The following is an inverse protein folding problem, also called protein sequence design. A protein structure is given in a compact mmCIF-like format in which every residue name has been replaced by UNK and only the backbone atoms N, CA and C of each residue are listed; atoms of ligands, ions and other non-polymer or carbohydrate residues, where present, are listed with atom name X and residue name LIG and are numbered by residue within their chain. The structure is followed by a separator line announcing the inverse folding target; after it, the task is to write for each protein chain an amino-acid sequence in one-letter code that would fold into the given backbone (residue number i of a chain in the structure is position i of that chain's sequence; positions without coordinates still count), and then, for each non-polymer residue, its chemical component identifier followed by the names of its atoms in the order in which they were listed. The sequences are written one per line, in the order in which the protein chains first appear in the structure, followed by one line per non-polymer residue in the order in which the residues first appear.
data_IF_281323772085
#
_entry.id   IF_281323772085
#
_cell.length_a   1.000
_cell.length_b   1.000
_cell.length_c   1.000
_cell.angle_alpha   90.00
_cell.angle_beta   90.00
_cell.angle_gamma   90.00
#
_symmetry.space_group_name_H-M   'P 1'
#
loop_
_entity.id
_entity.type
_entity.pdbx_description
1 polymer ?
#
# COMPACT_ATOMS: atom_id res chain seq x y z
N UNK A 1 -24.79 -15.48 0.29
CA UNK A 1 -23.56 -15.49 0.73
C UNK A 1 -22.47 -15.88 0.35
N UNK A 2 -21.51 -14.98 -0.33
CA UNK A 2 -20.45 -15.52 -1.00
C UNK A 2 -18.97 -15.69 -0.68
N UNK A 3 -19.38 -15.54 0.95
CA UNK A 3 -18.33 -15.84 1.81
C UNK A 3 -17.03 -17.24 1.35
N UNK A 4 -16.08 -17.65 1.40
CA UNK A 4 -15.36 -18.56 1.63
C UNK A 4 -14.53 -19.17 2.92
N UNK A 5 -14.83 -19.83 3.19
CA UNK A 5 -13.30 -20.00 4.74
C UNK A 5 -11.95 -20.28 4.03
N UNK A 6 -11.32 -19.38 4.30
CA UNK A 6 -10.10 -19.89 4.66
C UNK A 6 -9.50 -20.49 4.86
N UNK A 7 -8.63 -21.25 4.26
CA UNK A 7 -7.92 -22.53 4.61
C UNK A 7 -6.33 -22.24 5.21
N UNK A 8 -6.12 -21.07 4.61
CA UNK A 8 -4.48 -20.72 5.14
C UNK A 8 -4.35 -19.10 4.22
N UNK A 9 -3.54 -18.20 5.01
CA UNK A 9 -3.49 -17.23 4.90
C UNK A 9 -1.90 -17.08 4.74
N UNK A 10 -1.42 -16.23 3.65
CA UNK A 10 0.11 -16.35 3.70
C UNK A 10 0.73 -15.32 3.16
N UNK A 11 1.20 -14.32 4.01
CA UNK A 11 1.90 -12.90 3.89
C UNK A 11 2.99 -13.21 3.08
N UNK A 12 3.20 -11.92 1.63
CA UNK A 12 4.18 -12.13 1.37
C UNK A 12 5.43 -13.20 0.66
N UNK A 13 4.51 -14.26 -0.12
CA UNK A 13 5.42 -15.90 -0.28
C UNK A 13 6.19 -14.87 -1.75
N UNK A 14 7.19 -16.19 -1.54
CA UNK A 14 8.48 -15.33 -2.72
C UNK A 14 7.64 -15.55 -3.85
N UNK A 15 8.29 -15.08 -5.30
CA UNK A 15 8.04 -15.13 -6.21
C UNK A 15 6.99 -16.71 -7.06
N UNK A 16 7.98 -17.54 -6.25
CA UNK A 16 7.80 -18.94 -7.07
C UNK A 16 6.68 -19.62 -6.51
N UNK A 17 6.41 -19.00 -5.46
CA UNK A 17 5.39 -19.63 -4.44
C UNK A 17 4.07 -19.11 -4.99
N UNK A 18 3.74 -17.42 -5.35
CA UNK A 18 3.31 -17.11 -5.39
C UNK A 18 2.63 -16.97 -7.39
N UNK A 19 3.53 -17.74 -7.90
CA UNK A 19 3.14 -17.74 -9.08
C UNK A 19 2.51 -19.27 -9.05
N UNK A 20 2.73 -20.54 -8.11
CA UNK A 20 2.22 -21.55 -7.76
C UNK A 20 0.70 -21.16 -7.71
N UNK A 21 0.12 -20.14 -6.90
CA UNK A 21 -0.68 -19.76 -5.73
C UNK A 21 -1.76 -19.44 -7.48
N UNK A 22 -1.23 -18.61 -7.97
CA UNK A 22 -2.16 -18.19 -9.12
C UNK A 22 -2.49 -19.15 -10.17
N UNK A 23 -1.75 -20.40 -10.57
CA UNK A 23 -2.18 -21.43 -11.04
C UNK A 23 -2.95 -22.37 -10.82
N UNK A 24 -2.79 -22.21 -9.65
CA UNK A 24 -3.94 -23.56 -8.79
C UNK A 24 -5.40 -23.00 -8.49
N UNK A 25 -5.47 -21.42 -9.18
CA UNK A 25 -6.89 -20.65 -9.47
C UNK A 25 -7.78 -20.65 -8.14
N UNK A 26 -7.14 -21.34 -6.92
CA UNK A 26 -8.06 -21.11 -5.34
C UNK A 26 -7.28 -20.09 -4.53
N UNK A 27 -6.33 -19.25 -4.41
CA UNK A 27 -5.61 -18.40 -3.75
C UNK A 27 -6.63 -16.94 -4.65
N UNK A 28 -6.50 -16.20 -3.52
CA UNK A 28 -7.34 -14.54 -4.36
C UNK A 28 -5.97 -14.16 -3.20
N UNK A 29 -6.43 -12.78 -4.11
CA UNK A 29 -5.32 -11.73 -3.82
C UNK A 29 -5.59 -11.00 -2.60
N UNK A 30 -4.83 -11.01 -1.34
CA UNK A 30 -5.26 -10.05 -0.33
C UNK A 30 -5.25 -8.43 -0.54
N UNK A 31 -6.40 -7.37 0.01
CA UNK A 31 -6.26 -6.33 -0.55
C UNK A 31 -5.93 -5.45 0.70
N UNK A 32 -5.51 -6.36 2.04
CA UNK A 32 -5.26 -5.72 2.84
C UNK A 32 -6.50 -4.87 3.63
N UNK A 33 -7.66 -5.34 3.14
CA UNK A 33 -9.13 -4.43 3.35
C UNK A 33 -9.86 -5.40 4.96
N UNK A 34 -9.58 -5.84 6.22
CA UNK A 34 -10.37 -6.55 7.16
C UNK A 34 -11.28 -5.59 7.98
N UNK A 35 -12.29 -6.51 7.71
CA UNK A 35 -13.85 -5.86 8.40
C UNK A 35 -13.52 -6.74 9.69
N UNK A 36 -14.42 -6.53 11.20
CA UNK A 36 -14.08 -7.23 12.24
C UNK A 36 -15.41 -6.38 13.19
N UNK A 37 -15.39 -7.09 14.30
CA UNK A 37 -16.28 -6.76 15.11
C UNK A 37 -15.21 -6.77 15.84
N UNK A 38 -15.52 -5.60 16.34
CA UNK A 38 -14.00 -4.69 17.75
C UNK A 38 -13.73 -6.64 18.78
N UNK A 39 -14.92 -6.61 19.25
CA UNK A 39 -14.55 -7.50 20.61
C UNK A 39 -13.99 -9.17 19.78
N UNK A 40 -14.31 -9.42 19.29
CA UNK A 40 -13.81 -10.72 17.99
C UNK A 40 -12.25 -10.23 17.77
N UNK A 41 -11.60 -9.41 17.07
CA UNK A 41 -10.60 -9.04 16.92
C UNK A 41 -9.95 -8.55 18.36
N UNK A 42 -10.15 -8.03 19.18
CA UNK A 42 -9.47 -8.21 20.52
C UNK A 42 -9.44 -9.43 21.69
N UNK A 43 -10.16 -10.33 21.01
CA UNK A 43 -10.29 -11.68 21.47
C UNK A 43 -9.45 -12.39 20.77
N UNK A 44 -8.47 -12.45 19.78
CA UNK A 44 -8.15 -13.15 18.87
C UNK A 44 -6.76 -12.33 19.32
N UNK A 45 -6.01 -11.43 19.70
CA UNK A 45 -4.93 -10.48 20.09
C UNK A 45 -4.68 -11.19 21.93
N UNK A 46 -5.82 -11.52 21.96
CA UNK A 46 -5.64 -12.01 23.20
C UNK A 46 -5.15 -13.53 23.71
N UNK A 47 -5.75 -14.37 22.11
CA UNK A 47 -5.02 -15.27 22.07
C UNK A 47 -3.72 -15.59 21.55
N UNK A 48 -3.65 -14.37 20.18
CA UNK A 48 -2.14 -14.66 19.66
C UNK A 48 -1.20 -13.95 20.16
N UNK A 49 -1.49 -12.34 20.61
CA UNK A 49 -0.62 -11.68 21.19
C UNK A 49 -1.27 -10.72 22.11
N UNK A 50 -0.78 -11.98 23.62
CA UNK A 50 -1.32 -11.12 24.59
C UNK A 50 -0.70 -10.31 25.18
N UNK A 51 0.83 -10.28 24.66
CA UNK A 51 1.90 -9.33 25.11
C UNK A 51 1.91 -8.02 24.68
N UNK A 52 1.42 -8.21 23.15
CA UNK A 52 1.24 -6.89 22.66
C UNK A 52 -0.37 -5.86 23.02
N UNK A 53 -1.02 -6.79 23.23
CA UNK A 53 -2.07 -6.15 23.81
C UNK A 53 -2.39 -5.56 25.18
N UNK A 54 -1.62 -6.30 26.46
CA UNK A 54 -1.29 -5.50 27.10
C UNK A 54 -0.68 -4.15 27.49
N UNK A 55 0.81 -4.30 26.26
CA UNK A 55 1.19 -2.98 26.47
C UNK A 55 0.50 -1.98 26.01
N UNK A 56 -0.62 -2.01 24.62
CA UNK A 56 -1.11 -1.44 23.96
C UNK A 56 -3.05 -0.79 24.88
N UNK A 57 -3.03 -1.68 25.66
CA UNK A 57 -3.82 -0.79 27.01
C UNK A 57 -3.54 -0.21 27.93
N UNK A 58 -2.05 -0.48 28.54
CA UNK A 58 -1.97 0.14 29.39
C UNK A 58 -1.35 1.48 29.00
N UNK A 59 -1.06 1.71 27.50
CA UNK A 59 -0.83 2.90 26.89
C UNK A 59 -1.84 4.03 26.80
N UNK A 60 -3.11 2.97 26.35
CA UNK A 60 -4.63 3.80 25.70
C UNK A 60 -5.05 4.40 26.94
N UNK A 61 -4.93 3.67 28.45
CA UNK A 61 -5.94 3.76 29.99
C UNK A 61 -5.32 5.03 30.54
N UNK A 62 -3.69 5.57 30.30
CA UNK A 62 -3.38 6.65 30.47
C UNK A 62 -4.09 8.09 30.16
N UNK A 63 -4.92 8.30 29.15
CA UNK A 63 -5.42 9.37 29.17
C UNK A 63 -4.58 10.64 28.39
N UNK A 64 -3.22 10.02 28.13
CA UNK A 64 -2.00 11.37 27.64
C UNK A 64 -1.87 10.49 26.53
N UNK A 65 -1.32 11.20 25.54
CA UNK A 65 -0.95 11.21 24.08
C UNK A 65 0.36 10.12 24.48
N UNK A 66 0.25 8.92 23.54
CA UNK A 66 1.75 8.13 23.51
C UNK A 66 2.93 8.92 22.94
N UNK A 67 4.33 8.39 24.12
CA UNK A 67 5.01 8.82 23.14
C UNK A 67 6.15 7.89 22.30
N UNK A 68 6.54 9.02 21.02
CA UNK A 68 7.17 7.68 20.17
C UNK A 68 8.02 6.76 20.86
N UNK A 69 9.04 6.87 22.18
CA UNK A 69 9.76 5.60 22.51
C UNK A 69 9.06 4.71 23.14
N UNK A 70 7.53 5.25 23.69
CA UNK A 70 6.56 4.44 24.05
C UNK A 70 6.28 3.50 23.31
N UNK A 71 6.02 3.95 22.25
CA UNK A 71 5.23 3.19 20.94
C UNK A 71 6.79 2.32 20.37
N UNK A 72 7.49 2.70 19.93
CA UNK A 72 9.22 1.98 19.81
C UNK A 72 9.30 0.63 20.25
N UNK A 73 8.26 0.74 21.66
CA UNK A 73 8.77 -0.35 22.44
C UNK A 73 7.81 -1.56 22.20
N UNK A 74 6.51 -1.10 21.78
CA UNK A 74 5.82 -2.22 21.13
C UNK A 74 6.16 -3.07 19.44
N UNK A 75 6.01 -4.40 19.72
CA UNK A 75 6.56 -5.74 18.84
C UNK A 75 6.17 -4.87 17.06
N UNK A 76 7.22 -4.74 16.30
CA UNK A 76 7.31 -4.58 15.27
C UNK A 76 6.36 -5.62 14.34
N UNK A 77 5.30 -6.08 14.02
CA UNK A 77 4.87 -7.02 13.67
C UNK A 77 3.32 -6.61 12.70
N UNK A 78 3.24 -7.11 11.45
CA UNK A 78 1.87 -6.63 10.48
C UNK A 78 1.01 -7.49 11.13
N UNK A 79 -0.47 -6.59 10.84
CA UNK A 79 -0.91 -7.16 11.36
C UNK A 79 -1.55 -8.74 10.74
N UNK A 80 -1.29 -9.21 9.12
CA UNK A 80 -1.28 -10.03 8.15
C UNK A 80 -0.56 -11.42 9.17
N UNK A 81 0.60 -11.15 9.83
CA UNK A 81 1.77 -12.19 10.08
C UNK A 81 1.23 -12.45 12.30
N UNK A 82 0.37 -11.08 13.14
CA UNK A 82 0.23 -11.21 13.59
C UNK A 82 -1.05 -11.72 14.19
N UNK A 83 -2.02 -12.08 13.54
CA UNK A 83 -3.44 -13.06 13.69
C UNK A 83 -3.90 -13.20 12.38
N UNK A 84 -4.15 -12.90 11.24
CA UNK A 84 -4.49 -13.76 10.17
C UNK A 84 -4.10 -14.54 9.72
N UNK A 85 -2.70 -14.78 9.67
CA UNK A 85 -2.18 -16.41 9.17
C UNK A 85 -2.57 -17.92 10.57
N UNK A 86 -2.43 -17.50 11.61
CA UNK A 86 -2.98 -17.83 12.99
C UNK A 86 -4.33 -18.39 13.09
N UNK A 87 -5.22 -17.20 12.93
CA UNK A 87 -6.96 -17.24 13.26
C UNK A 87 -7.68 -18.39 12.36
N UNK A 88 -8.37 -18.98 12.96
CA UNK A 88 -9.53 -19.89 12.08
C UNK A 88 -11.03 -19.79 11.57
N UNK A 89 -10.73 -17.89 12.33
CA UNK A 89 -12.53 -17.55 11.85
C UNK A 89 -12.36 -16.43 10.78
N UNK A 90 -11.60 -16.54 9.98
CA UNK A 90 -11.32 -15.73 9.10
C UNK A 90 -12.23 -16.18 7.58
N UNK A 91 -12.62 -15.22 7.27
CA UNK A 91 -13.52 -15.68 5.79
C UNK A 91 -12.94 -14.70 5.13
N UNK A 92 -13.18 -15.14 3.61
CA UNK A 92 -12.77 -13.80 2.03
C UNK A 92 -13.66 -13.95 1.52
N UNK A 93 -14.14 -12.57 1.16
CA UNK A 93 -15.49 -12.25 0.41
C UNK A 93 -14.32 -11.97 -1.14
N UNK A 94 -14.52 -12.89 -1.95
CA UNK A 94 -14.17 -12.56 -3.23
C UNK A 94 -14.76 -11.84 -4.09
N UNK A 95 -13.88 -10.13 -4.56
CA UNK A 95 -14.65 -9.07 -5.13
C UNK A 95 -13.71 -9.23 -6.41
N UNK A 96 -14.72 -8.03 -7.56
CA UNK A 96 -13.99 -7.59 -8.21
C UNK A 96 -14.12 -6.29 -8.82
N UNK A 97 -13.78 -5.22 -7.94
CA UNK A 97 -14.51 -3.86 -8.16
C UNK A 97 -13.32 -2.92 -8.77
N UNK A 98 -12.16 -3.13 -9.23
CA UNK A 98 -11.24 -2.83 -9.96
C UNK A 98 -9.99 -2.13 -8.69
N UNK A 99 -10.22 -3.35 -7.53
CA UNK A 99 -8.83 -2.93 -6.64
C UNK A 99 -7.51 -2.44 -7.16
N UNK A 100 -6.47 -1.92 -6.73
CA UNK A 100 -5.18 -2.11 -7.36
C UNK A 100 -4.43 -1.68 -5.98
N UNK A 101 -3.23 -2.16 -5.79
CA UNK A 101 -2.55 -1.88 -4.87
C UNK A 101 -1.68 -0.53 -5.22
N UNK A 102 -2.29 0.72 -5.25
CA UNK A 102 -1.52 2.03 -5.63
C UNK A 102 -0.29 1.81 -4.81
N UNK A 103 0.71 0.97 -5.11
CA UNK A 103 2.01 1.08 -4.16
C UNK A 103 3.40 2.15 -4.49
N UNK A 104 2.83 2.32 -5.84
CA UNK A 104 4.45 3.60 -6.58
C UNK A 104 3.91 4.47 -7.69
N UNK A 105 4.59 5.51 -7.76
CA UNK A 105 3.64 5.95 -9.11
C UNK A 105 3.59 5.56 -10.37
N UNK A 106 4.43 4.31 -10.73
CA UNK A 106 4.42 3.40 -11.95
C UNK A 106 2.73 2.25 -11.98
N UNK A 107 2.45 1.99 -10.66
CA UNK A 107 0.90 1.53 -10.62
C UNK A 107 0.14 3.09 -10.81
N UNK A 108 0.52 3.91 -10.08
CA UNK A 108 -0.81 5.21 -10.01
C UNK A 108 -0.72 5.34 -11.90
N UNK A 109 -0.17 5.51 -12.67
CA UNK A 109 -0.19 5.64 -14.06
C UNK A 109 -0.87 4.65 -14.40
N UNK A 110 -0.55 3.52 -14.13
CA UNK A 110 -1.50 2.52 -15.04
C UNK A 110 -3.00 2.28 -14.62
N UNK A 111 -2.97 2.86 -13.65
CA UNK A 111 -4.30 2.65 -12.77
C UNK A 111 -5.06 4.29 -13.44
N UNK A 112 -5.00 5.12 -13.90
CA UNK A 112 -5.12 6.36 -13.99
C UNK A 112 -5.75 6.57 -15.88
N UNK A 113 -6.81 7.47 -15.81
CA UNK A 113 -6.94 7.29 -17.47
C UNK A 113 -5.85 8.37 -18.19
N UNK A 114 -5.59 7.92 -19.51
CA UNK A 114 -4.34 7.93 -20.16
C UNK A 114 -5.02 9.54 -21.48
N UNK A 115 -3.89 10.60 -21.75
CA UNK A 115 -4.81 10.74 -22.86
C UNK A 115 -3.47 10.29 -24.21
N UNK A 116 -3.97 10.60 -25.43
CA UNK A 116 -3.96 10.57 -26.75
C UNK A 116 -2.52 9.90 -26.67
N UNK A 117 -1.05 10.44 -25.73
CA UNK A 117 -0.23 10.18 -25.93
C UNK A 117 0.64 9.66 -24.75
N UNK A 118 -0.49 8.76 -24.25
CA UNK A 118 -0.18 7.50 -23.08
C UNK A 118 0.23 8.84 -21.96
N UNK A 119 -0.33 10.11 -21.63
CA UNK A 119 0.23 10.80 -20.46
C UNK A 119 -0.53 10.45 -19.28
N UNK A 120 -0.60 10.51 -18.45
CA UNK A 120 -1.11 10.86 -17.17
C UNK A 120 -0.67 12.20 -16.53
N UNK A 121 -1.48 13.56 -16.80
CA UNK A 121 -0.98 15.09 -16.62
C UNK A 121 -2.56 15.41 -15.56
N UNK A 122 -1.73 15.98 -14.31
CA UNK A 122 -2.71 16.51 -13.05
C UNK A 122 -1.97 17.93 -12.85
N UNK A 123 -2.59 18.84 -13.15
CA UNK A 123 -1.86 20.46 -12.31
C UNK A 123 -1.62 20.72 -14.05
N UNK A 124 -0.95 22.39 -13.44
CA UNK A 124 -0.78 23.05 -15.06
C UNK A 124 0.48 23.08 -15.73
N UNK A 125 0.28 21.86 -16.67
CA UNK A 125 1.40 21.19 -17.35
C UNK A 125 1.35 21.61 -19.07
N UNK A 126 2.65 21.98 -19.43
CA UNK A 126 2.95 22.14 -21.02
C UNK A 126 3.66 20.90 -21.34
N UNK A 127 3.13 19.92 -22.42
CA UNK A 127 3.62 18.81 -22.50
C UNK A 127 3.53 18.72 -23.79
N UNK A 128 5.34 19.19 -24.45
CA UNK A 128 5.31 18.89 -26.12
C UNK A 128 5.81 18.30 -26.11
N UNK A 129 5.71 16.85 -27.60
CA UNK A 129 6.56 16.07 -27.70
C UNK A 129 6.78 14.90 -26.54
N UNK A 130 5.78 15.13 -25.70
CA UNK A 130 6.08 14.24 -24.33
C UNK A 130 5.17 13.39 -24.39
N UNK A 131 5.62 11.66 -24.35
CA UNK A 131 4.66 9.96 -24.37
C UNK A 131 5.35 9.46 -23.15
N UNK A 132 4.03 8.88 -22.61
CA UNK A 132 4.36 7.81 -21.89
C UNK A 132 4.48 8.20 -20.70
N UNK A 133 4.05 9.54 -19.84
CA UNK A 133 4.84 10.25 -18.86
C UNK A 133 3.15 10.43 -17.74
N UNK A 134 3.90 10.41 -16.88
CA UNK A 134 3.44 10.19 -15.22
C UNK A 134 3.99 11.96 -14.79
N UNK A 135 3.07 12.99 -15.40
CA UNK A 135 3.30 14.58 -14.65
C UNK A 135 2.33 15.22 -13.91
N UNK A 136 2.93 15.12 -12.77
CA UNK A 136 1.76 16.20 -11.81
C UNK A 136 2.65 17.36 -10.97
N UNK A 137 1.86 18.15 -10.98
CA UNK A 137 2.00 19.90 -10.67
C UNK A 137 1.26 20.22 -9.67
N UNK A 138 1.23 20.50 -8.45
CA UNK A 138 0.65 21.20 -7.59
C UNK A 138 0.28 23.23 -7.38
N UNK A 139 1.31 23.42 -7.95
CA UNK A 139 1.53 25.28 -7.09
C UNK A 139 2.40 25.74 -8.71
N UNK A 140 3.46 24.89 -9.50
CA UNK A 140 3.84 25.60 -10.63
C UNK A 140 4.00 24.96 -12.11
N UNK A 141 4.08 25.91 -13.08
CA UNK A 141 3.36 25.45 -14.25
C UNK A 141 4.69 24.61 -14.81
N UNK A 142 4.26 23.37 -14.83
CA UNK A 142 5.34 21.81 -15.78
C UNK A 142 5.48 22.26 -17.32
N UNK A 143 6.71 22.63 -17.36
CA UNK A 143 6.62 22.62 -19.47
C UNK A 143 7.43 21.42 -19.40
N UNK A 144 7.14 20.48 -20.38
CA UNK A 144 8.15 19.67 -20.65
C UNK A 144 8.41 19.35 -22.03
N UNK A 145 9.42 18.88 -22.71
CA UNK A 145 9.92 18.60 -24.35
C UNK A 145 10.60 17.46 -24.60
N UNK A 146 10.32 16.84 -25.76
CA UNK A 146 10.46 15.74 -26.23
C UNK A 146 10.97 14.34 -24.36
N UNK A 147 9.69 14.65 -23.93
CA UNK A 147 10.17 13.27 -22.60
C UNK A 147 9.14 12.11 -23.21
N UNK A 148 9.79 11.27 -23.00
CA UNK A 148 9.62 9.83 -22.27
C UNK A 148 9.41 8.72 -21.58
N UNK A 149 8.69 8.05 -21.28
CA UNK A 149 8.62 7.32 -20.22
C UNK A 149 9.40 7.29 -18.56
N UNK A 150 8.57 8.81 -18.35
CA UNK A 150 9.35 9.85 -16.82
C UNK A 150 7.92 10.34 -16.13
N UNK A 151 8.54 10.21 -14.75
CA UNK A 151 7.65 10.35 -13.92
C UNK A 151 7.62 12.30 -13.55
N UNK A 152 7.43 12.64 -13.55
CA UNK A 152 7.33 14.02 -12.97
C UNK A 152 6.41 14.39 -11.62
N UNK A 153 6.99 14.75 -10.92
CA UNK A 153 6.08 15.26 -9.38
C UNK A 153 6.46 16.16 -8.60
N UNK A 154 5.89 17.30 -9.13
CA UNK A 154 6.11 18.63 -8.16
C UNK A 154 5.51 18.64 -6.80
N UNK A 155 5.99 18.92 -5.59
CA UNK A 155 5.50 19.43 -4.33
C UNK A 155 5.62 20.61 -4.09
N UNK A 156 5.06 21.47 -2.58
CA UNK A 156 5.41 22.55 -2.52
C UNK A 156 7.04 22.82 -2.17
N UNK A 157 8.07 21.57 -1.46
CA UNK A 157 9.16 21.77 -1.46
C UNK A 157 10.10 20.95 -2.22
N UNK A 158 9.30 19.95 -3.04
CA UNK A 158 10.13 19.18 -3.49
C UNK A 158 9.91 19.07 -5.50
N UNK A 159 10.48 18.57 -6.00
CA UNK A 159 10.54 18.13 -7.30
C UNK A 159 11.09 16.74 -7.57
N UNK A 160 10.10 15.52 -8.02
CA UNK A 160 10.78 14.17 -7.93
C UNK A 160 10.45 14.33 -9.99
N UNK A 161 12.21 13.52 -10.00
CA UNK A 161 12.20 13.03 -11.72
C UNK A 161 12.25 11.46 -11.84
N UNK A 162 11.99 10.64 -12.16
CA UNK A 162 12.40 9.69 -12.22
C UNK A 162 11.91 8.54 -13.40
N UNK A 163 12.50 8.08 -14.04
CA UNK A 163 12.07 6.94 -15.11
C UNK A 163 10.68 5.71 -14.58
N UNK A 164 9.60 6.02 -15.25
CA UNK A 164 8.91 5.36 -15.08
C UNK A 164 8.82 4.27 -14.12
N UNK A 165 9.21 2.89 -14.92
CA UNK A 165 9.26 2.06 -14.45
C UNK A 165 9.87 1.38 -13.35
N UNK A 166 11.64 2.60 -13.17
CA UNK A 166 12.14 2.65 -11.58
C UNK A 166 12.00 2.76 -10.73
N UNK A 167 10.78 3.57 -10.50
CA UNK A 167 9.94 4.75 -9.86
C UNK A 167 9.63 4.55 -8.75
N UNK A 168 9.64 3.13 -8.17
CA UNK A 168 9.80 1.89 -7.21
C UNK A 168 10.59 2.82 -5.83
N UNK A 169 12.03 3.20 -6.27
CA UNK A 169 13.40 3.43 -5.62
C UNK A 169 12.98 4.65 -4.71
N UNK A 170 11.96 5.82 -5.20
CA UNK A 170 11.58 6.82 -4.08
C UNK A 170 11.90 6.53 -2.40
N UNK A 171 11.81 5.61 -2.19
CA UNK A 171 12.20 5.26 -0.69
C UNK A 171 13.50 5.25 0.10
N UNK A 172 14.29 5.26 -1.37
CA UNK A 172 15.79 5.12 -1.03
C UNK A 172 16.30 6.55 -0.86
N UNK A 173 15.57 7.61 -1.60
CA UNK A 173 15.68 9.07 -1.69
C UNK A 173 15.00 9.78 -0.47
N UNK A 174 14.06 9.26 0.00
CA UNK A 174 12.80 9.75 1.27
C UNK A 174 14.07 9.94 2.91
N UNK A 175 15.30 9.06 3.04
CA UNK A 175 15.95 9.51 4.01
C UNK A 175 16.78 10.68 3.97
N UNK A 176 16.23 11.83 3.05
CA UNK A 176 16.93 12.89 2.87
C UNK A 176 16.20 14.42 3.66
N UNK A 177 14.85 13.62 4.15
CA UNK A 177 13.76 14.85 4.56
C UNK A 177 13.37 14.22 5.98
N UNK A 178 13.44 13.67 6.61
CA UNK A 178 13.44 12.99 7.89
C UNK A 178 14.02 13.63 9.13
#
# INVERSE_FOLDING_TARGET
DNALSIKRFVEKPDEDTAKKYIDAGNFFWNSGMFTFKASVIIGEFERFQPGLLRNMKDLVYREQAVSLDEYEQLPDIAFDCAIMEKTDKAVVLPSDFGWSDIGSWKSLYDFLPKDKNNNVIDGDVIAKDTKKCFIMGRERLIATNYLENTVVVETPDSVFISDIDNSRDVKSLSLIHI
#
